data_IF_619665921086
#
_entry.id   IF_619665921086
#
_cell.length_a   1.000
_cell.length_b   1.000
_cell.length_c   1.000
_cell.angle_alpha   90.00
_cell.angle_beta   90.00
_cell.angle_gamma   90.00
#
_symmetry.space_group_name_H-M   'P 1'
#
loop_
_entity.id
_entity.type
_entity.pdbx_description
1 polymer ?
#
# COMPACT_ATOMS: atom_id res chain seq x y z
N UNK A 1 -14.82 7.53 0.56
CA UNK A 1 -14.51 8.05 -0.61
C UNK A 1 -14.73 7.12 -2.05
N UNK A 2 -15.21 7.78 -3.27
CA UNK A 2 -15.23 6.68 -4.44
C UNK A 2 -13.52 5.77 -4.58
N UNK A 3 -14.15 4.87 -5.24
CA UNK A 3 -13.34 3.97 -5.37
C UNK A 3 -12.33 4.63 -6.39
N UNK A 4 -12.97 5.02 -7.90
CA UNK A 4 -12.11 5.53 -8.78
C UNK A 4 -11.46 7.01 -8.19
N UNK A 5 -12.38 7.75 -7.40
CA UNK A 5 -11.31 9.14 -7.21
C UNK A 5 -10.12 9.05 -6.54
N UNK A 6 -10.14 7.55 -5.45
CA UNK A 6 -9.11 7.78 -4.37
C UNK A 6 -7.84 6.53 -5.03
N UNK A 7 -8.35 6.11 -6.18
CA UNK A 7 -6.95 5.37 -6.92
C UNK A 7 -6.63 6.88 -7.61
N UNK A 8 -7.45 8.13 -8.26
CA UNK A 8 -6.61 8.73 -8.73
C UNK A 8 -5.26 9.68 -7.60
N UNK A 9 -6.50 10.10 -6.53
CA UNK A 9 -5.41 10.95 -5.56
C UNK A 9 -3.94 9.88 -5.06
N UNK A 10 -4.25 8.46 -5.01
CA UNK A 10 -3.51 7.77 -4.23
C UNK A 10 -2.00 7.80 -5.04
N UNK A 11 -2.44 7.61 -6.70
CA UNK A 11 -1.54 7.47 -7.66
C UNK A 11 -0.68 8.70 -8.01
N UNK A 12 -1.48 9.98 -7.89
CA UNK A 12 -0.53 11.20 -7.87
C UNK A 12 0.12 11.32 -6.80
N UNK A 13 -0.34 11.28 -5.25
CA UNK A 13 0.09 10.87 -4.29
C UNK A 13 1.78 9.96 -4.10
N UNK A 14 1.58 9.07 -4.70
CA UNK A 14 2.87 8.38 -4.94
C UNK A 14 3.44 8.21 -5.19
N UNK A 15 3.18 8.82 -7.09
CA UNK A 15 4.02 9.93 -8.37
C UNK A 15 4.74 11.08 -7.30
N UNK A 16 3.91 11.84 -6.83
CA UNK A 16 4.45 13.67 -6.98
C UNK A 16 4.85 13.74 -5.89
N UNK A 17 4.24 13.22 -4.76
CA UNK A 17 3.86 13.63 -3.33
C UNK A 17 4.66 12.75 -2.01
N UNK A 18 5.50 11.99 -2.14
CA UNK A 18 6.25 10.61 -1.50
C UNK A 18 7.52 11.64 -1.14
N UNK A 19 7.69 12.25 0.15
CA UNK A 19 9.01 12.81 0.30
C UNK A 19 10.45 12.49 0.57
N UNK A 20 9.99 10.89 0.61
CA UNK A 20 10.93 9.95 0.36
C UNK A 20 11.98 9.83 -0.84
N UNK A 21 11.38 10.31 -1.80
CA UNK A 21 11.96 10.49 -3.28
C UNK A 21 11.41 11.98 -4.13
N UNK A 22 12.40 12.44 -5.22
CA UNK A 22 12.11 13.05 -5.75
C UNK A 22 10.84 13.05 -6.52
N UNK A 23 9.96 14.00 -6.79
CA UNK A 23 8.86 13.74 -7.58
C UNK A 23 8.98 13.13 -9.05
N UNK A 24 8.26 12.46 -9.69
CA UNK A 24 8.53 11.44 -10.40
C UNK A 24 8.36 12.50 -11.95
N UNK A 25 9.65 11.85 -13.25
CA UNK A 25 9.89 12.65 -14.07
C UNK A 25 8.80 12.36 -15.13
N UNK A 26 9.18 12.63 -16.24
CA UNK A 26 8.19 11.58 -17.38
C UNK A 26 8.94 10.64 -18.48
N UNK A 27 10.14 10.78 -17.90
CA UNK A 27 11.22 9.93 -18.95
C UNK A 27 11.70 8.89 -18.03
N UNK A 28 11.01 8.60 -16.65
CA UNK A 28 11.29 7.79 -15.90
C UNK A 28 9.84 6.95 -15.98
N UNK A 29 8.38 7.35 -17.03
CA UNK A 29 7.23 6.99 -16.87
C UNK A 29 7.70 5.29 -18.27
N UNK A 30 8.30 5.48 -19.27
CA UNK A 30 8.46 4.34 -19.66
C UNK A 30 9.05 2.97 -18.72
N UNK A 31 9.54 3.11 -17.78
CA UNK A 31 10.55 2.00 -17.11
C UNK A 31 9.78 1.63 -15.75
N UNK A 32 8.42 2.65 -15.16
CA UNK A 32 7.70 2.09 -14.52
C UNK A 32 6.60 1.19 -14.50
N UNK A 33 6.78 0.63 -13.28
CA UNK A 33 5.31 -0.62 -13.23
C UNK A 33 3.98 0.28 -11.96
N UNK A 34 2.53 0.13 -12.19
CA UNK A 34 2.18 0.45 -11.61
C UNK A 34 1.37 -0.38 -11.00
N UNK A 35 1.88 -0.54 -9.52
CA UNK A 35 0.95 -1.49 -8.89
C UNK A 35 -0.32 -1.22 -7.92
N UNK A 36 -1.71 -1.36 -8.14
CA UNK A 36 -2.78 -0.70 -7.03
C UNK A 36 -3.16 -2.06 -6.06
N UNK A 37 -3.22 -1.77 -4.76
CA UNK A 37 -3.76 -3.15 -4.19
C UNK A 37 -4.98 -2.71 -3.51
N UNK A 38 -5.59 -3.54 -3.36
CA UNK A 38 -7.30 -3.09 -2.94
C UNK A 38 -7.21 -3.91 -1.23
N UNK A 39 -7.27 -3.08 -0.36
CA UNK A 39 -7.73 -4.09 1.06
C UNK A 39 -9.04 -4.06 1.22
N UNK A 40 -9.25 -5.67 1.40
CA UNK A 40 -10.31 -6.09 1.77
C UNK A 40 -10.66 -6.57 2.84
N UNK A 41 -11.99 -7.14 3.49
CA UNK A 41 -12.18 -8.27 4.04
C UNK A 41 -11.83 -7.36 5.92
N UNK A 42 -11.76 -7.02 6.39
CA UNK A 42 -11.34 -5.48 7.55
C UNK A 42 -11.97 -6.54 8.47
N UNK A 43 -11.23 -7.17 9.54
CA UNK A 43 -12.16 -7.45 10.88
C UNK A 43 -11.48 -7.45 11.94
N UNK A 44 -11.90 -7.11 13.34
CA UNK A 44 -10.93 -6.67 13.97
C UNK A 44 -11.24 -8.37 15.23
N UNK A 45 -9.98 -8.45 15.70
CA UNK A 45 -9.70 -9.93 16.57
C UNK A 45 -9.50 -9.44 17.59
N UNK A 46 -9.75 -10.57 18.24
CA UNK A 46 -9.74 -10.65 20.07
C UNK A 46 -8.66 -10.48 20.71
N UNK A 47 -7.11 -11.06 19.99
CA UNK A 47 -5.42 -11.63 20.59
C UNK A 47 -4.77 -10.80 18.93
N UNK A 48 -3.56 -10.15 19.48
CA UNK A 48 -2.52 -9.35 18.59
C UNK A 48 -2.23 -10.73 17.71
N UNK A 49 -2.12 -11.58 18.01
CA UNK A 49 -1.35 -13.22 17.45
C UNK A 49 -2.79 -13.66 16.32
N UNK A 50 -4.24 -13.03 16.33
CA UNK A 50 -4.99 -13.73 15.42
C UNK A 50 -5.27 -13.56 14.13
N UNK A 51 -3.67 -13.27 13.42
CA UNK A 51 -3.57 -13.65 11.62
C UNK A 51 -2.65 -14.29 11.22
N UNK A 52 -2.77 -14.06 10.02
CA UNK A 52 -1.54 -15.58 9.22
C UNK A 52 -0.76 -14.44 8.52
N UNK A 53 0.57 -15.05 8.57
CA UNK A 53 1.83 -14.84 8.19
C UNK A 53 1.74 -14.63 6.28
N UNK A 54 1.31 -13.65 5.68
CA UNK A 54 2.34 -14.09 4.47
C UNK A 54 0.05 -13.99 3.44
N UNK A 55 -1.02 -14.14 4.69
CA UNK A 55 -2.43 -13.93 4.24
C UNK A 55 -3.00 -13.05 4.32
N UNK A 56 -2.61 -12.00 5.89
CA UNK A 56 -3.02 -11.27 6.58
C UNK A 56 -2.64 -10.07 5.94
N UNK A 57 -2.75 -8.95 6.06
CA UNK A 57 -2.70 -7.65 6.35
C UNK A 57 -2.97 -7.02 7.74
N UNK A 58 -1.87 -6.57 8.18
CA UNK A 58 -2.35 -5.99 9.65
C UNK A 58 -2.23 -4.43 10.01
N UNK A 59 -3.59 -3.70 10.43
CA UNK A 59 -3.23 -2.51 10.91
C UNK A 59 -3.66 -2.56 12.77
N UNK A 60 -2.73 -2.29 13.98
CA UNK A 60 -2.77 -2.05 15.13
C UNK A 60 -3.01 -0.74 15.23
N UNK A 61 -4.10 -0.58 16.30
CA UNK A 61 -4.29 0.83 16.72
C UNK A 61 -3.43 0.78 18.82
N UNK A 62 -2.74 1.38 18.99
CA UNK A 62 -2.23 1.54 20.32
C UNK A 62 -2.20 2.80 20.99
N UNK A 63 -1.76 3.02 22.20
CA UNK A 63 -1.70 3.98 23.02
C UNK A 63 -0.08 4.64 23.02
N UNK A 64 0.80 5.21 22.59
CA UNK A 64 2.36 5.42 23.26
C UNK A 64 2.47 6.09 24.07
N UNK A 65 3.67 6.19 24.70
CA UNK A 65 4.21 6.49 25.62
C UNK A 65 3.91 8.59 26.03
N UNK A 66 3.12 9.38 25.24
CA UNK A 66 2.85 10.03 25.70
C UNK A 66 1.75 10.25 25.70
N UNK A 67 0.91 9.13 26.08
CA UNK A 67 -1.09 8.66 25.88
C UNK A 67 -1.31 9.65 24.33
N UNK A 68 -0.78 9.94 23.45
CA UNK A 68 -1.33 9.77 22.22
C UNK A 68 -1.90 8.42 21.56
N UNK A 69 -2.98 8.54 21.13
CA UNK A 69 -3.16 7.45 20.17
C UNK A 69 -2.76 7.18 18.29
N UNK A 70 -2.19 6.26 18.48
CA UNK A 70 -1.28 5.63 16.87
C UNK A 70 -2.01 4.62 16.87
N UNK A 71 -1.83 4.44 14.94
CA UNK A 71 -1.55 3.49 14.16
C UNK A 71 -0.64 3.58 13.33
N UNK A 72 -0.49 1.87 13.24
CA UNK A 72 0.38 1.79 11.88
C UNK A 72 -0.02 0.18 10.96
N UNK A 73 0.19 0.10 9.96
CA UNK A 73 -0.12 -1.14 9.03
C UNK A 73 0.84 -1.32 8.48
N UNK A 74 1.22 -2.95 8.52
CA UNK A 74 1.74 -3.32 7.39
C UNK A 74 0.66 -4.87 6.20
N UNK A 75 0.86 -4.39 4.73
CA UNK A 75 1.11 -4.77 4.00
C UNK A 75 0.70 -6.53 3.89
N UNK A 76 0.20 -7.68 3.50
CA UNK A 76 0.23 -8.84 3.49
C UNK A 76 1.66 -9.42 3.81
N UNK A 77 2.13 -9.09 2.36
CA UNK A 77 3.73 -9.55 2.29
C UNK A 77 4.41 -9.41 3.06
N UNK A 78 4.54 -8.03 3.73
CA UNK A 78 5.65 -7.40 4.43
C UNK A 78 6.07 -8.57 5.28
N UNK A 79 5.38 -9.20 6.17
CA UNK A 79 6.28 -10.04 7.29
C UNK A 79 6.31 -11.28 6.68
N UNK A 80 5.70 -12.00 6.13
CA UNK A 80 6.57 -12.80 4.93
C UNK A 80 7.88 -12.62 4.26
N UNK A 81 8.20 -10.98 3.78
CA UNK A 81 8.96 -10.91 3.20
C UNK A 81 10.79 -10.90 4.20
N UNK A 82 10.00 -10.36 4.54
CA UNK A 82 10.95 -9.88 5.80
C UNK A 82 11.51 -11.08 6.52
N UNK A 83 10.96 -12.31 6.38
CA UNK A 83 10.92 -13.46 7.71
C UNK A 83 10.39 -13.03 9.31
N UNK A 84 9.10 -12.23 9.20
CA UNK A 84 9.00 -12.16 10.88
C UNK A 84 7.91 -13.04 11.00
N UNK A 85 8.09 -13.35 12.64
CA UNK A 85 6.99 -14.06 12.81
C UNK A 85 6.03 -12.99 13.46
N UNK A 86 5.03 -13.04 13.95
CA UNK A 86 3.90 -12.54 14.82
C UNK A 86 4.28 -11.49 15.59
N UNK A 87 5.26 -11.97 16.96
CA UNK A 87 6.06 -11.01 17.81
C UNK A 87 6.89 -10.08 17.14
N UNK A 88 7.96 -10.25 16.07
CA UNK A 88 8.61 -9.76 15.73
C UNK A 88 7.93 -8.48 14.82
N UNK A 89 6.78 -9.01 13.88
CA UNK A 89 6.50 -7.79 12.96
C UNK A 89 5.26 -7.22 14.17
N UNK A 90 4.74 -7.60 15.00
CA UNK A 90 4.30 -6.21 15.89
C UNK A 90 5.07 -5.37 16.70
N UNK A 91 6.40 -5.46 16.91
CA UNK A 91 7.20 -5.15 17.46
C UNK A 91 7.78 -4.21 16.43
N UNK A 92 8.52 -4.21 15.32
CA UNK A 92 8.42 -3.55 14.14
C UNK A 92 7.31 -2.73 13.86
N UNK A 93 5.90 -3.32 13.59
CA UNK A 93 4.36 -2.26 13.55
C UNK A 93 4.68 -1.06 14.88
N UNK A 94 4.72 -1.65 16.02
CA UNK A 94 5.07 -0.46 17.33
C UNK A 94 6.28 0.85 16.60
N UNK A 95 7.18 -0.04 16.56
CA UNK A 95 8.21 1.29 16.16
C UNK A 95 7.84 1.47 15.27
N UNK A 96 7.70 1.56 14.05
CA UNK A 96 7.36 2.12 12.64
C UNK A 96 5.73 3.45 12.94
N UNK A 97 5.10 3.07 13.74
CA UNK A 97 4.20 3.62 14.37
C UNK A 97 4.51 4.62 15.39
N UNK A 98 5.76 4.74 16.03
CA UNK A 98 6.25 5.55 16.64
C UNK A 98 6.25 5.67 18.33
N UNK A 99 6.52 4.13 18.76
CA UNK A 99 6.53 3.54 19.77
C UNK A 99 8.12 3.75 20.23
N UNK A 100 8.19 4.06 21.63
CA UNK A 100 10.01 4.32 21.54
C UNK A 100 10.20 3.62 23.29
N UNK A 101 8.95 3.27 23.95
CA UNK A 101 9.57 2.58 24.75
C UNK A 101 9.95 1.00 24.98
N UNK A 102 10.07 0.40 26.35
CA UNK A 102 10.26 -0.60 25.64
C UNK A 102 9.28 -1.83 25.51
N UNK A 103 8.96 -2.68 24.90
CA UNK A 103 7.86 -3.41 24.01
C UNK A 103 7.68 -4.49 25.36
N UNK A 104 6.80 -4.89 26.28
CA UNK A 104 6.25 -6.10 27.28
C UNK A 104 5.39 -6.58 27.13
N UNK A 105 5.21 -7.72 26.87
CA UNK A 105 4.32 -8.91 26.69
C UNK A 105 2.94 -8.34 27.38
N UNK A 106 2.91 -7.69 28.37
CA UNK A 106 1.35 -7.26 28.36
C UNK A 106 1.02 -5.79 28.08
N UNK A 107 2.11 -5.00 27.48
CA UNK A 107 1.60 -3.81 26.63
C UNK A 107 1.10 -4.29 25.77
N UNK A 108 1.62 -5.43 25.11
CA UNK A 108 0.95 -5.92 23.23
C UNK A 108 -0.51 -6.35 23.15
N UNK A 109 -0.72 -7.31 24.92
CA UNK A 109 -2.19 -6.99 24.48
C UNK A 109 -3.25 -5.89 25.13
N UNK A 110 -2.26 -4.96 24.94
CA UNK A 110 -3.26 -3.36 24.85
C UNK A 110 -3.80 -3.09 23.50
N UNK A 111 -2.85 -3.78 22.84
CA UNK A 111 -3.26 -3.30 20.91
C UNK A 111 -4.41 -3.84 20.57
N UNK A 112 -5.25 -3.01 20.07
CA UNK A 112 -6.79 -3.44 19.31
C UNK A 112 -5.67 -3.69 17.91
N UNK A 113 -6.00 -4.91 17.66
CA UNK A 113 -5.56 -5.52 16.13
C UNK A 113 -6.70 -5.39 14.89
N UNK A 114 -6.75 -4.74 13.71
CA UNK A 114 -7.79 -5.30 12.72
C UNK A 114 -7.13 -6.13 11.36
N UNK A 115 -7.17 -7.39 11.50
CA UNK A 115 -6.70 -7.78 10.28
C UNK A 115 -7.55 -7.15 9.03
N UNK A 116 -6.59 -7.49 7.60
CA UNK A 116 -7.30 -7.49 6.46
C UNK A 116 -6.92 -8.70 5.30
N UNK A 117 -7.38 -8.68 4.03
CA UNK A 117 -6.91 -9.28 2.69
C UNK A 117 -6.34 -7.98 2.14
N UNK A 118 -5.49 -8.31 0.98
CA UNK A 118 -5.07 -7.78 -0.19
C UNK A 118 -5.47 -8.34 -1.33
N UNK A 119 -5.67 -7.94 -2.94
CA UNK A 119 -5.68 -8.14 -3.96
C UNK A 119 -4.71 -7.31 -4.22
N UNK A 120 -3.67 -7.48 -5.15
CA UNK A 120 -2.82 -6.45 -5.97
C UNK A 120 -2.63 -6.78 -7.18
N UNK A 121 -2.96 -5.69 -8.07
CA UNK A 121 -2.47 -6.03 -9.63
C UNK A 121 -1.44 -5.07 -9.87
N UNK A 122 -0.24 -5.65 -10.82
CA UNK A 122 0.52 -4.31 -11.18
C UNK A 122 0.69 -4.72 -12.81
N UNK A 123 1.07 -3.80 -13.34
CA UNK A 123 1.37 -3.40 -15.09
C UNK A 123 1.91 -2.35 -15.14
N UNK A 124 3.38 -2.33 -16.13
CA UNK A 124 4.11 -1.94 -16.90
C UNK A 124 3.35 -0.67 -17.30
N UNK A 125 3.84 0.20 -18.19
CA UNK A 125 3.47 1.24 -19.08
C UNK A 125 3.72 0.73 -20.20
N UNK A 126 4.43 0.10 -20.63
CA UNK A 126 4.27 -1.00 -22.19
C UNK A 126 2.83 -1.82 -21.88
N UNK A 127 2.51 -2.57 -21.00
CA UNK A 127 1.37 -3.53 -21.08
C UNK A 127 0.32 -2.49 -20.93
N UNK A 128 0.30 -0.81 -20.33
CA UNK A 128 -0.96 -0.27 -20.40
C UNK A 128 -1.08 0.42 -21.91
N UNK A 129 0.11 1.16 -22.28
CA UNK A 129 0.01 1.58 -23.49
C UNK A 129 -1.25 -0.04 -24.79
N UNK A 130 -0.35 -1.19 -24.85
CA UNK A 130 -0.69 -2.19 -25.23
C UNK A 130 -2.42 -2.13 -25.13
N UNK A 131 -2.93 -2.88 -23.91
CA UNK A 131 -4.35 -2.27 -23.45
C UNK A 131 -4.72 -1.50 -23.64
N UNK A 132 -4.38 -0.10 -23.67
CA UNK A 132 -5.04 1.30 -24.02
C UNK A 132 -5.30 0.87 -25.93
N UNK A 133 -4.11 0.80 -26.66
CA UNK A 133 -4.66 0.77 -27.87
C UNK A 133 -5.48 -0.60 -28.14
N UNK A 134 -5.45 -1.63 -28.01
CA UNK A 134 -6.86 -2.60 -27.68
C UNK A 134 -7.87 -1.98 -27.65
N UNK A 135 -8.52 -1.49 -26.70
CA UNK A 135 -9.64 -0.68 -26.42
C UNK A 135 -9.72 0.38 -27.54
N UNK A 136 -9.03 0.90 -27.86
CA UNK A 136 -9.53 2.05 -29.15
C UNK A 136 -9.85 1.36 -30.60
N UNK A 137 -9.37 0.10 -30.64
CA UNK A 137 -9.61 -0.51 -31.73
C UNK A 137 -11.28 -1.48 -31.66
N UNK A 138 -11.57 -1.37 -30.61
CA UNK A 138 -12.50 -2.07 -29.63
C UNK A 138 -13.89 -1.23 -29.13
N UNK A 139 -13.76 -0.08 -29.31
CA UNK A 139 -14.87 1.06 -28.88
C UNK A 139 -15.18 2.06 -30.27
N UNK A 140 -14.04 2.21 -31.28
CA UNK A 140 -14.93 3.37 -32.24
C UNK A 140 -14.36 4.51 -32.26
N UNK A 141 -14.18 5.02 -30.87
CA UNK A 141 -13.45 6.69 -31.40
C UNK A 141 -11.96 7.17 -31.35
N UNK A 142 -12.30 7.35 -32.81
CA UNK A 142 -11.06 7.64 -33.06
C UNK A 142 -10.53 9.07 -32.71
N UNK A 143 -10.01 9.19 -31.30
CA UNK A 143 -9.04 10.47 -31.36
C UNK A 143 -7.15 9.82 -31.34
N UNK A 144 -6.30 10.13 -32.12
CA UNK A 144 -5.48 9.96 -32.49
C UNK A 144 -4.57 9.80 -31.25
N UNK A 145 -3.72 8.40 -30.96
CA UNK A 145 -2.39 8.67 -30.32
C UNK A 145 -2.04 10.16 -30.61
N UNK A 146 -1.39 11.29 -29.28
CA UNK A 146 -0.58 12.12 -30.20
C UNK A 146 0.71 11.51 -30.26
N UNK A 147 1.00 11.57 -31.86
CA UNK A 147 2.72 11.11 -32.17
C UNK A 147 3.54 11.73 -30.73
N UNK A 148 3.95 11.09 -29.83
CA UNK A 148 5.51 11.69 -29.01
C UNK A 148 6.41 11.84 -30.08
N UNK A 149 6.08 13.49 -30.70
CA UNK A 149 6.88 14.36 -31.48
C UNK A 149 7.67 14.85 -30.22
N UNK A 150 9.25 14.97 -30.50
CA UNK A 150 10.00 15.31 -30.27
C UNK A 150 10.03 17.05 -30.37
N UNK A 151 9.85 17.47 -29.09
CA UNK A 151 9.94 19.22 -29.03
C UNK A 151 11.43 19.50 -27.61
N UNK A 152 12.46 20.00 -28.23
CA UNK A 152 13.59 20.21 -27.74
C UNK A 152 13.10 21.12 -26.43
#
# INVERSE_FOLDING_TARGET
MNLHSGLREYTLTSALKDSRFPPMTREELPRLFCSVSLLTNFEDVGDYLEWEVGVHGIRIEFINEKGSKRTATYLPEVAKEQGWDHIQTIDSLLRKGGYKAPISSDFRKTIKLTRYRSEKMTLSYSEYLAHRQHHHYQNGIAHPVPPYNHYS
#
